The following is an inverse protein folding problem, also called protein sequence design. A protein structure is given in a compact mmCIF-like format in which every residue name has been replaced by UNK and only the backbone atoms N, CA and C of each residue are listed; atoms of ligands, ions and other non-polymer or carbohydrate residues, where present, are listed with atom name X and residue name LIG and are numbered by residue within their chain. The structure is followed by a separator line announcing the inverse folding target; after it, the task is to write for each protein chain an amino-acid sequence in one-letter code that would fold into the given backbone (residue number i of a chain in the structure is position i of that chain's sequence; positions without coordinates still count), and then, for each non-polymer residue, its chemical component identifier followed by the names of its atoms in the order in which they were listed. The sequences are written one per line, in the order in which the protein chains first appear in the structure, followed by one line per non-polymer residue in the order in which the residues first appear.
data_IF_500407406220
#
_entry.id   IF_500407406220
#
_cell.length_a   1.000
_cell.length_b   1.000
_cell.length_c   1.000
_cell.angle_alpha   90.00
_cell.angle_beta   90.00
_cell.angle_gamma   90.00
#
_symmetry.space_group_name_H-M   'P 1'
#
loop_
_entity.id
_entity.type
_entity.pdbx_description
1 polymer ?
#
# COMPACT_ATOMS: atom_id res chain seq x y z
N UNK A 1 -37.44 -31.87 21.60
CA UNK A 1 -36.59 -31.08 21.71
C UNK A 1 -35.39 -31.10 21.16
N UNK A 2 -35.05 -31.66 19.91
CA UNK A 2 -33.30 -32.07 19.45
C UNK A 2 -32.59 -31.11 19.58
N UNK A 3 -31.27 -31.00 20.09
CA UNK A 3 -30.48 -29.72 20.39
C UNK A 3 -29.59 -30.03 19.11
N UNK A 4 -29.51 -29.71 17.80
CA UNK A 4 -28.19 -30.21 17.19
C UNK A 4 -26.48 -29.38 17.58
N UNK A 5 -26.03 -29.45 17.99
CA UNK A 5 -25.14 -28.74 18.12
C UNK A 5 -24.61 -27.68 17.47
N UNK A 6 -23.90 -26.90 17.71
CA UNK A 6 -23.51 -25.99 16.92
C UNK A 6 -22.31 -26.48 15.84
N UNK A 7 -22.18 -26.43 14.53
CA UNK A 7 -21.89 -26.78 13.60
C UNK A 7 -21.06 -25.11 13.44
N UNK A 8 -19.34 -25.85 14.77
CA UNK A 8 -18.49 -24.41 15.07
C UNK A 8 -17.34 -24.89 13.91
N UNK A 9 -17.61 -24.09 12.35
CA UNK A 9 -16.84 -24.59 11.48
C UNK A 9 -15.55 -24.44 12.08
N UNK A 10 -14.40 -24.98 11.69
CA UNK A 10 -13.08 -24.85 11.92
C UNK A 10 -12.15 -23.58 12.08
N UNK A 11 -12.43 -22.77 11.00
CA UNK A 11 -12.48 -21.71 10.32
C UNK A 11 -13.19 -20.50 11.32
N UNK A 12 -14.46 -20.08 11.72
CA UNK A 12 -14.75 -19.84 12.85
C UNK A 12 -14.35 -19.40 14.72
N UNK A 13 -14.05 -21.04 14.69
CA UNK A 13 -13.15 -21.43 15.92
C UNK A 13 -11.90 -20.42 15.72
N UNK A 14 -11.17 -20.48 14.85
CA UNK A 14 -9.87 -19.77 14.69
C UNK A 14 -9.80 -18.50 14.61
N UNK A 15 -10.86 -17.63 13.90
CA UNK A 15 -11.25 -17.04 13.76
C UNK A 15 -11.47 -15.66 15.06
N UNK A 16 -12.10 -16.59 16.01
CA UNK A 16 -12.67 -16.20 17.20
C UNK A 16 -11.37 -16.23 18.20
N UNK A 17 -10.71 -17.40 18.13
CA UNK A 17 -9.29 -17.11 18.60
C UNK A 17 -8.12 -16.26 17.99
N UNK A 18 -8.50 -15.53 16.76
CA UNK A 18 -7.39 -14.62 16.95
C UNK A 18 -7.94 -13.38 17.07
N UNK A 19 -9.29 -13.08 17.53
CA UNK A 19 -9.85 -12.28 18.15
C UNK A 19 -8.75 -11.50 19.13
N UNK A 20 -8.76 -12.67 20.29
CA UNK A 20 -8.11 -12.86 21.43
C UNK A 20 -6.41 -11.94 20.89
N UNK A 21 -6.23 -10.89 21.62
CA UNK A 21 -5.15 -9.87 21.58
C UNK A 21 -4.13 -10.85 22.70
N UNK A 22 -4.10 -11.44 23.50
CA UNK A 22 -2.63 -12.37 24.08
C UNK A 22 -2.64 -13.67 23.67
N UNK A 23 -3.53 -14.25 22.75
CA UNK A 23 -3.08 -14.93 21.85
C UNK A 23 -2.56 -14.89 20.52
N UNK A 24 -2.79 -13.38 20.22
CA UNK A 24 -2.28 -13.31 18.90
C UNK A 24 -1.36 -12.61 19.18
N UNK A 25 -0.57 -12.26 20.14
CA UNK A 25 0.96 -11.56 20.70
C UNK A 25 1.65 -13.02 21.21
N UNK A 26 1.42 -13.95 21.80
CA UNK A 26 2.01 -15.10 21.76
C UNK A 26 2.48 -16.00 20.51
N UNK A 27 1.25 -15.77 19.55
CA UNK A 27 1.29 -16.65 17.94
C UNK A 27 2.45 -15.80 17.29
N UNK A 28 1.84 -14.62 17.37
CA UNK A 28 3.39 -13.58 17.01
C UNK A 28 4.68 -13.63 17.22
N UNK A 29 4.66 -13.92 18.39
CA UNK A 29 6.35 -13.98 19.02
C UNK A 29 6.91 -15.79 18.89
N UNK A 30 5.43 -16.46 18.68
CA UNK A 30 6.62 -17.82 18.30
C UNK A 30 7.34 -17.85 16.98
N UNK A 31 5.84 -17.46 16.00
CA UNK A 31 6.18 -17.40 14.34
C UNK A 31 7.46 -16.15 14.23
N UNK A 32 7.81 -15.13 14.99
CA UNK A 32 8.55 -14.36 14.76
C UNK A 32 10.17 -15.10 15.39
N UNK A 33 10.45 -15.97 16.69
CA UNK A 33 11.43 -17.13 16.12
C UNK A 33 11.76 -17.76 15.33
N UNK A 34 10.51 -18.34 14.46
CA UNK A 34 10.73 -19.20 13.56
C UNK A 34 11.43 -18.83 12.02
N UNK A 35 12.18 -19.53 11.20
CA UNK A 35 12.96 -18.93 10.66
C UNK A 35 11.80 -18.57 9.01
N UNK A 36 12.32 -17.23 8.75
CA UNK A 36 11.34 -17.24 7.81
C UNK A 36 11.37 -17.55 6.64
N UNK A 37 10.37 -18.32 6.22
CA UNK A 37 10.69 -18.98 5.01
C UNK A 37 10.94 -18.41 3.60
N UNK A 38 11.61 -19.00 2.61
CA UNK A 38 12.53 -18.36 1.95
C UNK A 38 11.70 -18.15 0.51
N UNK A 39 10.08 -18.30 0.28
CA UNK A 39 9.22 -17.94 -0.39
C UNK A 39 8.63 -16.41 -0.16
N UNK A 40 8.67 -16.30 1.16
CA UNK A 40 7.89 -14.99 1.96
C UNK A 40 9.05 -13.84 1.22
N UNK A 41 10.49 -14.29 1.23
CA UNK A 41 11.07 -13.32 1.10
C UNK A 41 11.41 -12.66 -0.15
N UNK A 42 11.68 -13.68 -0.87
CA UNK A 42 11.27 -13.42 -2.87
C UNK A 42 9.79 -13.32 -3.08
N UNK A 43 8.73 -13.02 -2.06
CA UNK A 43 7.47 -12.59 -2.14
C UNK A 43 7.74 -11.20 -1.91
N UNK A 44 8.04 -11.03 -0.62
CA UNK A 44 8.15 -9.25 -0.23
C UNK A 44 9.29 -8.21 -1.06
N UNK A 45 9.91 -9.22 -1.31
CA UNK A 45 10.89 -8.55 -2.58
C UNK A 45 10.62 -7.84 -3.85
N UNK A 46 9.82 -9.19 -4.50
CA UNK A 46 8.92 -8.72 -5.95
C UNK A 46 7.88 -8.10 -5.72
N UNK A 47 7.05 -7.96 -4.68
CA UNK A 47 6.51 -6.80 -4.36
C UNK A 47 6.79 -5.48 -3.75
N UNK A 48 7.87 -4.99 -3.33
CA UNK A 48 8.27 -4.21 -3.39
C UNK A 48 9.19 -3.54 -4.70
N UNK A 49 10.03 -4.63 -5.69
CA UNK A 49 10.28 -3.99 -7.26
C UNK A 49 9.15 -3.86 -7.96
N UNK A 50 8.18 -4.43 -7.79
CA UNK A 50 7.34 -4.37 -9.05
C UNK A 50 5.45 -3.68 -8.69
N UNK A 51 5.56 -3.74 -7.19
CA UNK A 51 4.23 -3.23 -6.46
C UNK A 51 2.96 -4.48 -7.07
N UNK A 52 3.50 -5.36 -7.61
CA UNK A 52 2.24 -6.22 -8.67
C UNK A 52 2.45 -7.64 -7.58
N UNK A 53 1.38 -7.86 -6.77
CA UNK A 53 1.27 -9.13 -6.26
C UNK A 53 0.47 -10.70 -7.14
N UNK A 54 0.06 -10.00 -8.13
CA UNK A 54 0.36 -11.28 -9.44
C UNK A 54 1.79 -11.43 -9.46
N UNK A 55 2.76 -11.03 -9.89
CA UNK A 55 4.32 -10.65 -9.84
C UNK A 55 4.53 -11.85 -8.83
N UNK A 56 4.15 -11.02 -7.74
CA UNK A 56 4.68 -12.13 -6.32
C UNK A 56 4.60 -12.92 -5.84
N UNK A 57 3.40 -13.31 -6.43
CA UNK A 57 2.55 -14.70 -6.57
C UNK A 57 3.17 -15.75 -6.89
N UNK A 58 3.90 -14.97 -8.53
CA UNK A 58 4.08 -15.97 -9.81
C UNK A 58 5.69 -16.37 -8.89
N UNK A 59 6.30 -15.58 -8.25
CA UNK A 59 7.69 -15.81 -8.15
C UNK A 59 8.04 -16.34 -7.03
N UNK A 60 6.71 -16.46 -6.18
CA UNK A 60 6.84 -17.24 -4.98
C UNK A 60 6.61 -18.66 -5.06
N UNK A 61 6.05 -18.79 -6.11
CA UNK A 61 5.76 -20.31 -6.92
C UNK A 61 4.36 -20.80 -5.91
N UNK A 62 3.64 -20.07 -5.47
CA UNK A 62 2.81 -20.31 -4.40
C UNK A 62 0.98 -19.92 -4.56
N UNK A 63 -0.25 -20.90 -4.44
CA UNK A 63 -1.58 -20.61 -4.66
C UNK A 63 -1.55 -19.45 -4.29
N UNK A 64 -2.19 -18.32 -5.00
CA UNK A 64 -3.20 -16.83 -4.31
C UNK A 64 -3.47 -17.19 -2.83
N UNK A 65 -5.30 -18.04 -2.82
CA UNK A 65 -5.29 -18.70 -1.78
C UNK A 65 -4.47 -18.54 -0.32
N UNK A 66 -3.47 -19.39 -0.52
CA UNK A 66 -2.29 -19.89 0.81
C UNK A 66 -1.88 -18.35 0.71
N UNK A 67 -1.39 -17.12 -0.27
CA UNK A 67 -0.51 -16.27 0.33
C UNK A 67 -1.51 -15.12 1.10
N UNK A 68 -2.99 -15.31 0.77
CA UNK A 68 -3.98 -14.88 1.34
C UNK A 68 -4.22 -15.24 2.57
N UNK A 69 -4.42 -16.14 2.82
CA UNK A 69 -4.44 -17.39 4.15
C UNK A 69 -3.28 -16.91 4.58
N UNK A 70 -1.85 -16.73 4.67
CA UNK A 70 -0.87 -16.40 5.70
C UNK A 70 -1.05 -14.95 5.63
N UNK A 71 -1.47 -14.18 4.83
CA UNK A 71 -1.62 -12.72 5.13
C UNK A 71 -2.51 -12.23 6.59
N UNK A 72 -3.36 -12.90 6.12
CA UNK A 72 -4.22 -13.14 7.77
C UNK A 72 -4.07 -13.44 8.85
N UNK A 73 -3.31 -14.56 8.48
CA UNK A 73 -2.92 -15.65 9.48
C UNK A 73 -1.96 -14.61 9.99
N UNK A 74 -1.05 -13.83 9.60
CA UNK A 74 0.73 -12.89 10.17
C UNK A 74 0.25 -11.93 10.06
N UNK A 75 0.22 -11.46 11.19
CA UNK A 75 0.27 -9.51 11.36
C UNK A 75 1.37 -8.63 11.00
N UNK A 76 2.69 -9.97 11.36
CA UNK A 76 4.01 -9.20 11.08
C UNK A 76 4.20 -9.59 9.43
N UNK A 77 3.60 -10.82 8.92
CA UNK A 77 3.86 -10.92 7.16
C UNK A 77 2.86 -9.38 6.17
N UNK A 78 1.99 -9.55 7.27
CA UNK A 78 0.98 -8.40 6.73
C UNK A 78 1.76 -6.94 7.11
N UNK A 79 2.42 -7.01 7.76
CA UNK A 79 3.20 -5.44 8.57
C UNK A 79 4.36 -5.24 7.45
N UNK A 80 5.07 -6.34 7.00
CA UNK A 80 5.75 -6.55 5.88
C UNK A 80 5.49 -6.11 4.40
N UNK A 81 4.37 -6.77 4.18
CA UNK A 81 3.37 -7.01 2.69
C UNK A 81 3.10 -5.17 2.65
N UNK A 82 2.48 -4.62 3.50
CA UNK A 82 2.19 -2.96 3.28
C UNK A 82 3.19 -2.33 3.59
N UNK A 83 4.58 -2.44 4.53
CA UNK A 83 5.93 -2.26 3.90
C UNK A 83 6.32 -2.08 3.05
N UNK A 84 6.40 -2.93 2.30
CA UNK A 84 6.66 -3.46 0.46
C UNK A 84 5.65 -2.75 -0.43
N UNK A 85 4.72 -2.30 -0.19
CA UNK A 85 3.42 -1.73 -1.02
C UNK A 85 3.88 -0.15 -0.33
N UNK A 86 3.77 0.10 0.74
CA UNK A 86 4.37 1.62 1.13
C UNK A 86 5.78 1.75 0.85
N UNK A 87 6.50 1.30 1.11
CA UNK A 87 8.48 1.31 0.66
C UNK A 87 8.75 2.01 -0.69
N UNK A 88 7.94 2.25 -1.51
CA UNK A 88 8.08 3.03 -2.71
C UNK A 88 6.41 2.63 -3.23
N UNK A 89 5.80 3.20 -2.93
CA UNK A 89 4.77 3.96 -3.70
C UNK A 89 5.87 4.81 -4.66
N UNK A 90 6.26 4.43 -5.69
CA UNK A 90 6.63 5.21 -6.92
C UNK A 90 5.21 5.53 -7.38
N UNK A 91 5.17 7.04 -7.07
CA UNK A 91 4.26 7.65 -7.78
C UNK A 91 4.95 8.35 -8.97
N UNK A 92 4.52 7.78 -9.60
CA UNK A 92 4.98 7.88 -11.29
C UNK A 92 5.52 9.29 -11.12
N UNK A 93 6.60 8.98 -11.71
CA UNK A 93 7.58 10.53 -11.56
C UNK A 93 7.02 12.05 -11.66
N UNK A 94 6.12 11.71 -11.98
CA UNK A 94 5.32 12.79 -12.69
C UNK A 94 3.95 13.31 -11.46
N UNK A 95 3.66 12.29 -11.26
CA UNK A 95 2.83 12.78 -9.87
C UNK A 95 3.67 13.59 -8.76
N UNK A 96 4.67 13.46 -8.67
CA UNK A 96 5.66 14.01 -7.97
C UNK A 96 6.00 15.15 -8.35
N UNK A 97 6.26 15.53 -9.70
CA UNK A 97 7.21 16.71 -10.30
C UNK A 97 5.45 17.85 -10.30
N UNK A 98 3.90 17.00 -10.91
CA UNK A 98 2.54 17.62 -11.30
C UNK A 98 2.54 18.43 -9.22
N UNK A 99 2.64 17.44 -8.12
CA UNK A 99 1.90 17.91 -7.21
C UNK A 99 3.14 18.93 -6.20
N UNK A 100 4.40 19.11 -7.15
CA UNK A 100 5.89 20.23 -6.63
C UNK A 100 4.96 21.69 -7.37
N UNK A 101 4.61 21.00 -8.73
CA UNK A 101 4.24 22.11 -9.27
C UNK A 101 3.14 23.24 -8.95
N UNK A 102 2.22 21.78 -8.70
CA UNK A 102 1.23 22.67 -8.64
C UNK A 102 0.97 23.31 -7.39
N UNK A 103 1.37 22.94 -6.11
CA UNK A 103 2.17 23.59 -5.04
C UNK A 103 2.65 24.97 -5.48
N UNK A 104 3.44 24.98 -5.63
CA UNK A 104 4.58 26.35 -6.42
C UNK A 104 3.27 27.24 -7.13
N UNK A 105 2.83 26.64 -8.70
CA UNK A 105 2.05 27.65 -9.70
C UNK A 105 0.64 28.00 -9.46
N UNK A 106 -0.07 26.89 -8.20
CA UNK A 106 -1.34 26.95 -8.11
C UNK A 106 -2.50 26.25 -9.43
N UNK A 107 -1.37 26.38 -10.61
CA UNK A 107 -2.20 26.39 -11.91
C UNK A 107 -1.86 24.71 -12.75
N UNK A 108 -2.97 24.30 -12.53
CA UNK A 108 -3.19 22.48 -13.34
C UNK A 108 -2.51 22.68 -14.39
N UNK A 109 -3.05 23.70 -14.99
CA UNK A 109 -1.94 23.40 -16.45
C UNK A 109 -0.80 23.41 -16.82
N UNK A 110 0.43 23.92 -15.77
CA UNK A 110 1.70 24.26 -15.71
C UNK A 110 2.20 23.04 -14.57
N UNK A 111 1.73 22.21 -14.37
CA UNK A 111 1.83 21.57 -13.26
C UNK A 111 1.49 20.06 -14.15
N UNK A 112 0.57 20.12 -15.27
CA UNK A 112 0.93 19.00 -15.77
C UNK A 112 1.44 18.98 -17.38
N UNK A 113 2.02 20.16 -17.58
CA UNK A 113 3.11 20.55 -18.33
C UNK A 113 4.62 20.05 -18.13
N UNK A 114 4.52 20.91 -16.86
CA UNK A 114 6.30 20.41 -16.54
C UNK A 114 5.73 18.65 -15.82
N UNK A 115 4.93 17.64 -15.44
CA UNK A 115 4.99 16.40 -15.32
C UNK A 115 4.92 15.93 -17.16
N UNK A 116 4.57 16.58 -17.93
CA UNK A 116 4.35 15.60 -19.23
C UNK A 116 3.22 14.59 -19.32
N UNK A 117 2.54 15.33 -18.58
CA UNK A 117 1.04 14.19 -18.64
C UNK A 117 -0.11 14.80 -19.08
N UNK A 118 -0.66 13.74 -19.54
CA UNK A 118 -2.27 14.39 -20.36
C UNK A 118 -3.31 14.38 -19.24
N UNK A 119 -4.22 15.57 -19.26
CA UNK A 119 -5.21 16.21 -18.18
C UNK A 119 -5.82 14.97 -17.77
N UNK A 120 -6.52 14.31 -18.93
CA UNK A 120 -7.31 12.89 -18.17
C UNK A 120 -6.64 11.85 -17.38
N UNK A 121 -5.11 11.70 -17.76
CA UNK A 121 -4.77 10.81 -16.77
C UNK A 121 -4.93 11.27 -15.29
N UNK A 122 -4.44 12.41 -15.37
CA UNK A 122 -4.31 13.32 -14.07
C UNK A 122 -5.71 13.37 -13.19
N UNK A 123 -6.68 13.10 -14.26
CA UNK A 123 -7.97 13.48 -13.68
C UNK A 123 -8.44 12.16 -13.09
N UNK A 124 -8.27 11.07 -13.85
CA UNK A 124 -8.47 9.62 -13.98
C UNK A 124 -7.68 9.57 -12.49
N UNK A 125 -6.42 9.84 -12.37
CA UNK A 125 -5.40 9.39 -11.42
C UNK A 125 -6.23 9.80 -10.07
N UNK A 126 -6.38 11.05 -10.08
CA UNK A 126 -7.11 11.88 -8.65
C UNK A 126 -8.66 11.28 -8.19
N UNK A 127 -9.63 10.76 -9.37
CA UNK A 127 -10.87 9.50 -9.08
C UNK A 127 -10.20 8.23 -8.55
N UNK A 128 -9.04 7.48 -8.71
CA UNK A 128 -9.16 5.92 -8.34
C UNK A 128 -8.11 6.13 -6.83
N UNK A 129 -7.34 7.21 -6.80
CA UNK A 129 -6.10 7.06 -5.61
C UNK A 129 -6.49 8.92 -4.57
N UNK A 130 -7.74 8.25 -3.37
CA UNK A 130 -7.80 9.27 -2.52
C UNK A 130 -6.85 10.09 -1.99
N UNK A 131 -5.53 9.21 -1.52
CA UNK A 131 -4.41 10.02 -1.35
C UNK A 131 -3.97 11.16 -2.32
N UNK A 132 -3.77 10.91 -3.40
CA UNK A 132 -3.35 11.69 -4.36
C UNK A 132 -4.44 12.83 -4.21
N UNK A 133 -5.29 12.55 -4.15
CA UNK A 133 -6.46 13.82 -3.96
C UNK A 133 -6.58 14.77 -2.93
N UNK A 134 -6.19 14.04 -1.58
CA UNK A 134 -6.35 14.43 -0.14
C UNK A 134 -4.80 15.65 -0.25
N UNK A 135 -3.76 15.44 -1.11
CA UNK A 135 -1.98 15.89 -1.72
C UNK A 135 -2.41 17.13 -2.64
N UNK A 136 -3.50 16.76 -3.29
CA UNK A 136 -3.84 17.91 -4.57
C UNK A 136 -4.38 19.13 -3.72
N UNK A 137 -5.61 18.72 -2.82
CA UNK A 137 -6.17 19.60 -1.98
C UNK A 137 -4.98 20.48 -1.20
N UNK A 138 -4.63 19.58 -0.53
CA UNK A 138 -3.25 20.22 0.41
C UNK A 138 -2.36 20.96 -0.78
N UNK A 139 -2.10 20.75 -1.75
CA UNK A 139 -1.40 21.70 -2.98
C UNK A 139 -2.26 23.14 -3.21
N UNK A 140 -3.28 22.95 -3.50
CA UNK A 140 -4.06 23.71 -3.43
C UNK A 140 -4.65 24.98 -2.38
N UNK A 141 -4.56 24.48 -1.20
CA UNK A 141 -5.26 24.74 0.09
C UNK A 141 -4.00 25.36 1.07
N UNK A 142 -3.14 24.39 0.64
CA UNK A 142 -1.75 24.91 1.81
C UNK A 142 -1.42 26.30 1.64
N UNK A 143 -0.71 26.32 2.59
CA UNK A 143 0.29 27.26 2.52
C UNK A 143 1.55 27.42 1.70
N UNK A 144 1.75 28.30 0.66
CA UNK A 144 2.70 28.48 -0.27
C UNK A 144 4.21 27.68 0.74
N UNK A 145 5.03 26.93 0.36
CA UNK A 145 6.15 26.40 0.90
C UNK A 145 7.27 27.97 0.96
N UNK A 146 7.58 28.36 2.15
CA UNK A 146 8.32 29.41 1.93
C UNK A 146 9.14 29.59 1.12
N UNK A 147 9.18 30.31 0.20
CA UNK A 147 9.79 31.36 -1.19
C UNK A 147 11.10 30.64 -1.17
N UNK A 148 10.79 29.71 -2.23
CA UNK A 148 12.60 29.64 -2.61
C UNK A 148 12.15 29.73 -4.06
N UNK A 149 12.45 30.98 -4.69
CA UNK A 149 12.59 31.71 -6.22
C UNK A 149 13.51 31.18 -6.70
N UNK A 150 13.25 30.21 -7.45
CA UNK A 150 14.10 30.07 -8.99
C UNK A 150 14.20 30.74 -10.01
N UNK A 151 14.76 31.80 -9.92
CA UNK A 151 15.18 33.01 -11.05
C UNK A 151 14.09 33.65 -12.45
N UNK A 152 13.88 34.73 -12.20
CA UNK A 152 13.46 35.37 -13.06
C UNK A 152 14.07 35.51 -14.41
N UNK A 153 14.27 34.96 -15.24
CA UNK A 153 14.64 34.91 -16.49
C UNK A 153 14.97 36.27 -17.36
N UNK A 154 16.50 37.21 -17.81
CA UNK A 154 15.97 38.66 -18.35
C UNK A 154 14.77 38.94 -19.56
#
# INVERSE_FOLDING_TARGET
MTISPPDTSPEAAYQQRCADPAFRRAWDQARADSPQPEWQRTFLRVLAEQQSVRHAIAAAGRAPSYVYRVRAEDSEFRARWDEALAGERRRPEWQAVFLSTLAETKHITRARLAAGVASSLVYRVRAKDPEFRARWEQAINGPLPPDNDPQTPP
#
